data_IF_225781651967
#
_entry.id   IF_225781651967
#
_cell.length_a   1.000
_cell.length_b   1.000
_cell.length_c   1.000
_cell.angle_alpha   90.00
_cell.angle_beta   90.00
_cell.angle_gamma   90.00
#
_symmetry.space_group_name_H-M   'P 1'
#
loop_
_entity.id
_entity.type
_entity.pdbx_description
1 polymer ?
#
# COMPACT_ATOMS: atom_id res chain seq x y z
N UNK A 1 9.02 25.75 15.10
CA UNK A 1 7.34 25.18 14.63
C UNK A 1 7.36 24.56 13.42
N UNK A 2 8.18 24.84 12.39
CA UNK A 2 7.66 24.80 11.08
C UNK A 2 8.58 23.29 10.83
N UNK A 3 9.67 23.03 11.28
CA UNK A 3 10.51 22.21 11.44
C UNK A 3 9.88 20.52 11.48
N UNK A 4 9.34 20.80 12.91
CA UNK A 4 8.51 19.99 13.58
C UNK A 4 6.98 19.38 12.85
N UNK A 5 6.35 20.53 12.26
CA UNK A 5 5.16 19.91 11.12
C UNK A 5 5.67 19.07 10.04
N UNK A 6 7.04 19.36 9.40
CA UNK A 6 7.36 19.06 8.07
C UNK A 6 7.61 17.47 8.36
N UNK A 7 8.46 17.47 9.50
CA UNK A 7 8.57 15.89 9.67
C UNK A 7 7.78 15.31 10.82
N UNK A 8 6.31 16.20 10.71
CA UNK A 8 5.12 14.81 10.71
C UNK A 8 4.81 14.65 10.14
N UNK A 9 4.27 15.43 8.77
CA UNK A 9 4.05 14.75 7.55
C UNK A 9 4.74 14.04 6.69
N UNK A 10 6.26 13.81 7.08
CA UNK A 10 7.03 12.94 6.54
C UNK A 10 6.73 11.85 6.73
N UNK A 11 6.73 11.48 8.82
CA UNK A 11 6.64 10.46 9.10
C UNK A 11 4.98 9.82 9.04
N UNK A 12 4.22 10.94 8.29
CA UNK A 12 2.90 10.39 8.19
C UNK A 12 2.92 9.91 6.59
N UNK A 13 3.44 9.75 5.82
CA UNK A 13 3.84 9.58 4.29
C UNK A 13 4.36 8.32 4.41
N UNK A 14 5.51 8.01 5.57
CA UNK A 14 6.34 7.03 5.17
C UNK A 14 4.88 5.60 5.94
N UNK A 15 4.26 6.04 7.16
CA UNK A 15 3.56 4.88 7.89
C UNK A 15 2.32 4.64 6.57
N UNK A 16 1.77 5.48 6.17
CA UNK A 16 1.30 5.88 4.81
C UNK A 16 1.70 4.61 3.36
N UNK A 17 2.84 4.90 3.08
CA UNK A 17 3.73 3.90 2.33
C UNK A 17 3.88 2.86 2.83
N UNK A 18 4.18 2.17 3.70
CA UNK A 18 4.50 1.38 4.45
C UNK A 18 3.41 0.55 4.21
N UNK A 19 2.07 0.68 5.00
CA UNK A 19 0.59 0.44 4.74
C UNK A 19 0.30 -0.04 3.19
N UNK A 20 0.75 1.08 2.58
CA UNK A 20 -0.15 0.75 1.19
C UNK A 20 0.94 0.00 0.48
N UNK A 21 2.40 -0.05 0.71
CA UNK A 21 3.46 -1.13 -0.27
C UNK A 21 3.10 -2.97 -0.05
N UNK A 22 2.37 -3.23 1.54
CA UNK A 22 2.09 -4.56 1.01
C UNK A 22 0.68 -4.66 0.95
N UNK A 23 0.01 -4.06 0.28
CA UNK A 23 -1.32 -4.38 -0.23
C UNK A 23 -1.83 -4.78 -1.41
N UNK A 24 -2.07 -6.10 -1.70
CA UNK A 24 -2.31 -6.30 -2.89
C UNK A 24 -3.29 -5.85 -4.02
N UNK A 25 -4.17 -4.98 -3.95
CA UNK A 25 -4.85 -4.00 -3.79
C UNK A 25 -3.71 -2.94 -4.87
N UNK A 26 -2.68 -2.50 -3.65
CA UNK A 26 -1.36 -1.57 -4.88
C UNK A 26 -0.72 -2.08 -5.96
N UNK A 27 -0.50 -3.55 -5.38
CA UNK A 27 -0.10 -4.77 -6.38
C UNK A 27 -1.05 -5.03 -7.94
N UNK A 28 -2.23 -4.59 -8.09
CA UNK A 28 -2.92 -4.75 -8.84
C UNK A 28 -2.52 -3.62 -9.63
N UNK A 29 -2.73 -2.14 -8.92
CA UNK A 29 -2.65 -1.27 -9.54
C UNK A 29 -0.87 -1.08 -10.77
N UNK A 30 0.31 -1.55 -9.55
CA UNK A 30 1.25 -1.53 -10.02
C UNK A 30 1.06 -2.45 -11.73
N UNK A 31 0.46 -3.35 -11.63
CA UNK A 31 0.51 -4.42 -13.18
C UNK A 31 -0.29 -3.74 -13.90
N UNK A 32 -1.41 -2.72 -13.98
CA UNK A 32 -1.86 -2.12 -14.87
C UNK A 32 -1.13 -1.11 -15.25
N UNK A 33 -0.18 -0.62 -14.43
CA UNK A 33 0.84 0.51 -14.83
C UNK A 33 2.15 -0.13 -15.39
N UNK A 34 2.35 -1.04 -15.25
CA UNK A 34 3.10 -1.78 -16.28
C UNK A 34 3.00 -2.13 -17.50
N UNK A 35 1.56 -2.45 -17.58
CA UNK A 35 1.13 -3.08 -18.73
C UNK A 35 0.69 -1.46 -19.76
N UNK A 36 0.34 -0.80 -18.85
CA UNK A 36 -0.32 0.61 -19.80
C UNK A 36 1.17 1.16 -19.64
N UNK A 37 1.87 1.61 -18.95
CA UNK A 37 3.46 1.74 -19.45
C UNK A 37 4.14 1.70 -20.34
N UNK A 38 3.97 -0.04 -20.82
CA UNK A 38 4.52 -0.67 -21.65
C UNK A 38 4.08 -0.43 -23.71
N UNK A 39 2.63 -0.31 -23.22
CA UNK A 39 1.72 0.22 -24.26
C UNK A 39 1.64 1.51 -24.80
N UNK A 40 2.61 2.79 -23.92
CA UNK A 40 2.38 4.02 -24.45
C UNK A 40 1.21 4.66 -24.03
N UNK A 41 0.26 3.55 -22.92
CA UNK A 41 -1.58 4.18 -22.54
C UNK A 41 -1.78 5.34 -21.76
N UNK A 42 -0.32 5.48 -20.69
CA UNK A 42 -0.13 6.74 -19.54
C UNK A 42 1.44 7.11 -19.86
N UNK A 43 1.02 8.33 -18.74
CA UNK A 43 2.30 9.05 -19.39
C UNK A 43 3.31 8.46 -17.78
N UNK A 44 4.53 8.69 -17.74
CA UNK A 44 5.19 8.69 -16.41
C UNK A 44 4.83 9.67 -15.34
N UNK A 45 4.66 10.79 -15.84
CA UNK A 45 4.08 12.23 -15.21
C UNK A 45 2.50 12.06 -14.29
N UNK A 46 1.95 11.13 -14.79
CA UNK A 46 0.35 10.47 -14.47
C UNK A 46 1.01 9.84 -13.22
N UNK A 47 1.89 9.23 -12.78
CA UNK A 47 2.11 8.18 -11.62
C UNK A 47 3.21 8.77 -10.41
N UNK A 48 4.33 9.56 -10.93
CA UNK A 48 5.83 9.73 -10.34
C UNK A 48 5.37 11.49 -10.50
N UNK A 49 5.94 12.29 -9.20
CA UNK A 49 6.37 13.45 -8.96
C UNK A 49 7.81 13.82 -9.99
N UNK A 50 7.84 14.38 -10.53
CA UNK A 50 8.91 14.24 -12.13
C UNK A 50 9.79 15.37 -11.54
N UNK A 51 9.53 16.30 -10.88
CA UNK A 51 10.22 17.25 -10.53
C UNK A 51 11.37 16.52 -9.46
N UNK A 52 10.84 16.02 -8.47
CA UNK A 52 11.48 15.45 -7.14
C UNK A 52 12.48 14.39 -7.67
N UNK A 53 12.25 13.71 -8.68
CA UNK A 53 12.92 12.35 -9.14
C UNK A 53 14.11 13.00 -10.50
N UNK A 54 13.72 13.71 -10.69
CA UNK A 54 14.92 14.89 -11.34
C UNK A 54 15.74 15.69 -10.88
N UNK A 55 15.11 15.98 -9.36
CA UNK A 55 16.06 16.70 -8.48
C UNK A 55 16.95 15.60 -7.88
N UNK A 56 16.20 14.41 -7.57
CA UNK A 56 17.24 13.30 -7.03
C UNK A 56 18.63 12.61 -7.81
N UNK A 57 17.85 12.80 -9.17
CA UNK A 57 18.92 12.44 -10.25
C UNK A 57 20.17 13.04 -10.34
N UNK A 58 19.58 14.62 -10.41
CA UNK A 58 21.19 15.74 -10.43
C UNK A 58 21.71 15.53 -9.27
N UNK A 59 21.88 15.08 -8.30
CA UNK A 59 22.17 15.09 -7.08
C UNK A 59 22.90 13.90 -6.97
N UNK A 60 22.62 12.81 -7.81
CA UNK A 60 23.00 11.13 -7.10
C UNK A 60 24.43 10.85 -8.61
N UNK A 61 23.95 11.82 -9.95
CA UNK A 61 25.00 11.42 -11.21
C UNK A 61 26.11 12.21 -11.09
N UNK A 62 27.19 12.10 -12.06
CA UNK A 62 27.96 12.63 -12.34
C UNK A 62 28.55 13.81 -12.63
N UNK A 63 27.46 14.90 -12.94
CA UNK A 63 27.10 16.06 -13.01
C UNK A 63 27.21 16.35 -11.45
N UNK A 64 27.05 15.75 -10.67
CA UNK A 64 26.75 16.55 -9.06
C UNK A 64 28.30 17.35 -8.65
N UNK A 65 29.06 16.97 -9.72
CA UNK A 65 30.92 17.13 -9.12
C UNK A 65 31.38 18.43 -9.48
N UNK A 66 30.46 19.11 -10.61
CA UNK A 66 31.07 20.10 -11.22
C UNK A 66 30.30 21.67 -10.54
N UNK A 67 29.51 21.76 -9.92
CA UNK A 67 28.89 22.64 -8.85
C UNK A 67 30.12 23.22 -8.25
N UNK A 68 30.81 22.89 -7.11
CA UNK A 68 31.27 23.00 -6.32
C UNK A 68 32.89 23.62 -6.57
N UNK A 69 32.99 24.35 -7.70
CA UNK A 69 34.64 24.71 -7.85
C UNK A 69 34.40 25.89 -8.77
N UNK A 70 34.14 27.18 -8.00
CA UNK A 70 34.07 28.61 -8.26
C UNK A 70 33.57 29.74 -7.68
N UNK A 71 33.84 29.80 -6.49
CA UNK A 71 33.41 31.59 -5.92
C UNK A 71 34.70 31.78 -6.43
N UNK A 72 35.09 32.57 -7.44
CA UNK A 72 35.44 34.65 -7.09
C UNK A 72 35.43 35.19 -8.50
N UNK A 73 35.13 36.69 -7.99
CA UNK A 73 35.37 37.96 -9.21
C UNK A 73 33.71 38.00 -9.96
N UNK A 74 33.38 39.35 -9.44
CA UNK A 74 32.67 40.01 -9.90
C UNK A 74 33.38 40.66 -11.59
N UNK A 75 32.31 40.62 -12.59
CA UNK A 75 32.22 41.79 -13.09
C UNK A 75 31.12 41.78 -13.72
N UNK A 76 30.57 43.06 -13.48
CA UNK A 76 29.37 43.96 -13.91
C UNK A 76 29.53 43.86 -15.55
N UNK A 77 28.73 43.84 -16.58
CA UNK A 77 27.85 44.18 -17.41
C UNK A 77 28.23 43.45 -18.73
N UNK A 78 26.86 42.64 -18.84
CA UNK A 78 26.06 42.32 -20.33
C UNK A 78 24.86 41.95 -20.27
N UNK A 79 23.78 42.37 -20.68
CA UNK A 79 22.56 42.50 -21.51
C UNK A 79 22.02 40.85 -21.74
N UNK A 80 21.49 40.85 -20.79
CA UNK A 80 19.79 40.07 -21.25
C UNK A 80 19.72 39.30 -22.31
N UNK A 81 19.62 38.49 -22.31
CA UNK A 81 19.76 36.71 -23.34
C UNK A 81 20.32 35.84 -23.19
N UNK A 82 20.04 35.03 -22.07
CA UNK A 82 20.57 33.97 -21.95
C UNK A 82 19.92 32.86 -20.47
N UNK A 83 19.00 33.34 -19.85
CA UNK A 83 18.79 32.96 -18.51
C UNK A 83 17.45 31.53 -18.94
N UNK A 84 16.90 31.31 -20.01
CA UNK A 84 15.84 30.31 -20.82
C UNK A 84 16.55 28.93 -20.69
N UNK A 85 18.25 29.00 -21.24
CA UNK A 85 18.79 27.89 -21.30
C UNK A 85 18.95 26.70 -20.70
N UNK A 86 18.28 26.51 -19.39
CA UNK A 86 18.72 25.58 -18.03
C UNK A 86 17.64 25.19 -17.73
N UNK A 87 16.76 25.44 -18.24
CA UNK A 87 15.31 24.74 -17.20
C UNK A 87 14.79 23.71 -18.42
N UNK A 88 15.01 22.17 -18.32
CA UNK A 88 14.88 20.96 -19.33
C UNK A 88 13.22 21.43 -19.24
N UNK A 89 12.90 21.57 -20.75
CA UNK A 89 11.22 20.56 -20.58
C UNK A 89 10.52 19.71 -20.04
N UNK A 90 9.25 19.87 -19.55
CA UNK A 90 8.75 18.60 -18.75
C UNK A 90 8.89 17.05 -19.29
N UNK A 91 8.71 17.01 -21.07
CA UNK A 91 8.44 16.11 -21.70
C UNK A 91 9.96 15.90 -21.80
N UNK A 92 11.39 16.74 -21.87
CA UNK A 92 12.61 16.00 -21.52
C UNK A 92 12.58 14.92 -20.68
N UNK A 93 12.63 15.98 -19.20
CA UNK A 93 12.76 14.81 -17.69
C UNK A 93 12.54 14.02 -18.05
N UNK A 94 10.70 13.95 -18.52
CA UNK A 94 9.90 12.28 -18.52
C UNK A 94 10.58 11.95 -19.37
N UNK A 95 11.61 11.74 -20.96
CA UNK A 95 12.14 11.03 -21.54
C UNK A 95 13.36 10.32 -20.90
N UNK A 96 14.15 10.98 -20.17
CA UNK A 96 15.05 10.67 -19.27
C UNK A 96 14.95 10.14 -18.39
N UNK A 97 13.98 10.00 -17.26
CA UNK A 97 13.57 9.45 -16.09
C UNK A 97 12.56 8.15 -16.62
N UNK A 98 11.83 8.27 -17.73
CA UNK A 98 11.26 7.22 -18.51
C UNK A 98 11.64 5.75 -18.19
N UNK A 99 12.83 5.57 -18.96
CA UNK A 99 13.42 4.19 -19.08
C UNK A 99 13.94 3.48 -17.45
N UNK A 100 13.97 4.30 -16.41
CA UNK A 100 14.16 4.11 -14.87
C UNK A 100 13.45 3.26 -14.13
N UNK A 101 12.26 4.32 -14.81
CA UNK A 101 10.71 4.18 -13.82
C UNK A 101 9.92 2.93 -14.21
N UNK A 102 10.21 2.64 -15.78
CA UNK A 102 9.69 1.40 -16.45
C UNK A 102 10.34 -0.01 -15.59
N UNK A 103 11.68 -0.17 -15.67
CA UNK A 103 12.21 -0.77 -15.17
C UNK A 103 12.18 -1.08 -13.74
N UNK A 104 11.73 0.16 -13.18
CA UNK A 104 11.45 -0.02 -11.33
C UNK A 104 10.47 -0.74 -11.44
N UNK A 105 8.81 0.06 -11.73
CA UNK A 105 7.93 -1.07 -12.27
C UNK A 105 7.80 -1.53 -12.02
N UNK A 106 8.48 -2.42 -13.61
CA UNK A 106 8.56 -4.05 -13.91
C UNK A 106 9.11 -5.05 -12.50
N UNK A 107 10.02 -4.62 -11.99
CA UNK A 107 10.92 -5.46 -10.80
C UNK A 107 9.90 -5.00 -9.63
N UNK A 108 8.88 -4.19 -9.29
CA UNK A 108 7.68 -4.16 -8.25
C UNK A 108 6.41 -4.97 -8.89
N UNK A 109 6.42 -5.24 -10.04
CA UNK A 109 4.98 -5.70 -10.13
C UNK A 109 5.67 -7.57 -9.95
N UNK A 110 7.31 -8.28 -10.50
CA UNK A 110 7.58 -9.45 -10.37
C UNK A 110 8.23 -9.65 -8.70
N UNK A 111 8.12 -8.21 -7.40
CA UNK A 111 8.04 -8.73 -6.84
C UNK A 111 6.72 -8.99 -5.54
N UNK A 112 5.59 -7.98 -6.06
CA UNK A 112 4.54 -7.83 -5.87
C UNK A 112 3.69 -9.34 -6.28
N UNK A 113 4.43 -9.99 -7.19
CA UNK A 113 3.34 -11.38 -7.64
C UNK A 113 4.23 -12.41 -6.48
N UNK A 114 5.39 -12.15 -6.25
CA UNK A 114 5.69 -12.90 -4.64
C UNK A 114 5.30 -12.67 -3.30
N UNK A 115 5.26 -11.19 -3.03
CA UNK A 115 3.95 -10.78 -2.16
C UNK A 115 2.91 -11.39 -1.82
N UNK A 116 2.11 -11.65 -2.76
CA UNK A 116 0.80 -11.85 -2.99
C UNK A 116 0.82 -13.70 -2.56
N UNK A 117 1.71 -14.63 -3.46
CA UNK A 117 1.82 -15.46 -3.34
C UNK A 117 1.96 -16.39 -1.23
N UNK A 118 3.27 -14.93 -0.67
CA UNK A 118 3.32 -15.52 0.42
C UNK A 118 2.03 -15.34 1.51
N UNK A 119 1.38 -14.10 0.83
CA UNK A 119 -0.06 -13.60 1.71
C UNK A 119 -0.99 -14.86 1.52
N UNK A 120 -1.25 -14.98 0.67
CA UNK A 120 -2.38 -16.14 0.40
C UNK A 120 -2.02 -17.66 0.73
N UNK A 121 -0.69 -18.16 1.02
CA UNK A 121 -0.50 -19.13 2.05
C UNK A 121 -0.20 -18.56 3.08
N UNK A 122 0.02 -17.52 3.73
CA UNK A 122 -0.16 -17.49 5.56
C UNK A 122 -1.90 -17.13 5.29
N UNK A 123 -2.63 -17.01 4.97
CA UNK A 123 -3.97 -17.13 4.95
C UNK A 123 -4.42 -18.12 4.87
N UNK A 124 -3.96 -19.36 4.37
CA UNK A 124 -4.42 -20.56 4.06
C UNK A 124 -3.98 -21.09 5.23
N UNK A 125 -2.51 -20.89 5.73
CA UNK A 125 -1.91 -21.16 6.69
C UNK A 125 -2.95 -21.04 7.91
N UNK A 126 -3.83 -19.56 8.50
CA UNK A 126 -4.23 -19.30 9.48
C UNK A 126 -5.76 -20.02 9.44
N UNK A 127 -6.22 -20.60 8.09
CA UNK A 127 -7.41 -20.67 8.01
C UNK A 127 -7.52 -22.44 8.06
N UNK A 128 -6.45 -23.66 7.70
CA UNK A 128 -6.35 -24.99 8.20
C UNK A 128 -5.82 -24.69 9.42
N UNK A 129 -5.66 -23.67 10.55
CA UNK A 129 -4.73 -24.15 11.57
C UNK A 129 -3.64 -24.78 11.54
N UNK A 130 -2.87 -24.48 10.16
CA UNK A 130 -1.36 -24.88 10.23
C UNK A 130 -0.41 -23.67 10.68
N UNK A 131 0.93 -23.49 10.81
CA UNK A 131 2.12 -22.85 11.54
C UNK A 131 2.49 -22.15 10.09
N UNK A 132 2.97 -21.15 9.88
CA UNK A 132 3.56 -20.72 8.80
C UNK A 132 4.71 -20.67 8.66
N UNK A 133 5.55 -21.16 7.72
CA UNK A 133 7.65 -21.38 8.09
C UNK A 133 8.16 -20.28 8.52
N UNK A 134 8.95 -19.97 9.53
CA UNK A 134 9.51 -19.12 9.68
C UNK A 134 10.92 -18.72 8.09
N UNK A 135 11.01 -19.64 7.78
CA UNK A 135 11.93 -19.38 6.73
C UNK A 135 10.92 -18.59 5.88
N UNK A 136 9.82 -19.13 4.78
CA UNK A 136 8.76 -18.38 4.27
C UNK A 136 8.57 -16.72 4.95
N UNK A 137 8.27 -16.65 6.32
CA UNK A 137 7.76 -15.55 6.89
C UNK A 137 9.27 -14.16 7.14
N UNK A 138 10.62 -14.87 6.84
CA UNK A 138 12.00 -14.20 6.76
C UNK A 138 11.85 -13.43 4.93
N UNK A 139 11.10 -14.81 4.07
CA UNK A 139 11.43 -14.04 2.65
C UNK A 139 9.96 -12.89 2.76
N UNK A 140 8.80 -13.43 3.06
CA UNK A 140 8.01 -12.43 3.25
C UNK A 140 8.91 -10.79 3.67
N UNK A 141 9.19 -10.74 4.95
CA UNK A 141 9.69 -9.70 5.43
C UNK A 141 10.53 -8.87 4.17
N UNK A 142 11.57 -9.88 3.83
CA UNK A 142 12.42 -9.37 2.40
C UNK A 142 11.66 -8.53 1.47
N UNK A 143 10.81 -9.30 1.02
CA UNK A 143 9.71 -8.76 0.02
C UNK A 143 8.99 -7.42 0.18
N UNK A 144 8.75 -7.70 1.39
CA UNK A 144 8.08 -5.92 1.59
C UNK A 144 8.78 -5.30 1.70
N UNK A 145 10.20 -5.29 2.21
CA UNK A 145 11.35 -4.36 2.61
C UNK A 145 11.42 -3.80 0.87
N UNK A 146 11.78 -4.69 0.33
CA UNK A 146 12.46 -4.77 -1.13
C UNK A 146 11.51 -3.81 -1.86
N UNK A 147 10.03 -4.07 -1.48
CA UNK A 147 8.95 -3.25 -2.32
C UNK A 147 8.68 -1.88 -2.06
N UNK A 148 8.97 -1.90 -0.38
CA UNK A 148 8.71 -0.49 -0.17
C UNK A 148 10.29 0.49 -0.35
N UNK A 149 11.39 -0.06 -0.34
CA UNK A 149 12.30 0.56 -1.16
C UNK A 149 12.57 1.28 -2.61
N UNK A 150 11.53 0.19 -3.35
CA UNK A 150 11.25 0.67 -4.74
C UNK A 150 10.14 1.35 -4.75
N UNK A 151 9.51 1.71 -3.98
CA UNK A 151 8.14 2.39 -3.65
C UNK A 151 8.16 4.07 -3.70
N UNK A 152 8.98 3.61 -2.60
CA UNK A 152 10.20 5.19 -2.19
C UNK A 152 11.09 5.52 -3.05
N UNK A 153 11.52 4.74 -4.11
CA UNK A 153 12.46 5.56 -5.12
C UNK A 153 11.86 6.17 -6.25
N UNK A 154 10.44 6.04 -6.48
CA UNK A 154 9.98 6.45 -7.13
C UNK A 154 9.25 7.66 -7.12
N UNK A 155 9.14 8.07 -6.10
CA UNK A 155 8.05 9.25 -5.77
C UNK A 155 6.90 9.54 -6.29
N UNK A 156 5.65 8.51 -5.59
CA UNK A 156 4.52 8.50 -6.05
C UNK A 156 4.12 10.18 -6.28
N UNK A 157 3.08 10.22 -7.26
CA UNK A 157 2.56 11.76 -6.96
C UNK A 157 1.59 11.65 -5.72
N UNK A 158 1.37 12.66 -5.12
CA UNK A 158 0.37 13.04 -4.53
C UNK A 158 -1.01 12.40 -4.38
N UNK A 159 -1.58 12.76 -5.76
CA UNK A 159 -2.64 12.50 -6.49
C UNK A 159 -3.26 10.67 -6.57
N UNK A 160 -1.79 10.19 -7.52
CA UNK A 160 -2.00 8.94 -7.03
C UNK A 160 -1.75 8.21 -5.30
N UNK A 161 -1.49 8.91 -4.64
CA UNK A 161 -1.12 7.90 -3.47
C UNK A 161 -2.66 8.15 -2.57
N UNK A 162 -3.75 9.25 -3.01
CA UNK A 162 -5.15 9.43 -2.94
C UNK A 162 -5.81 8.14 -3.69
N UNK A 163 -5.72 8.33 -4.43
CA UNK A 163 -6.38 7.42 -5.28
C UNK A 163 -6.31 6.15 -4.65
N UNK A 164 -4.94 5.53 -4.46
CA UNK A 164 -4.73 4.35 -3.70
C UNK A 164 -5.17 3.89 -2.36
N UNK A 165 -5.08 5.09 -1.37
CA UNK A 165 -6.11 5.31 0.13
C UNK A 165 -7.36 5.28 -0.50
N UNK A 166 -8.18 5.82 -1.30
CA UNK A 166 -9.46 5.61 -1.46
C UNK A 166 -10.26 4.27 -1.56
N UNK A 167 -9.18 3.38 -2.63
CA UNK A 167 -9.21 2.28 -3.24
C UNK A 167 -9.18 1.21 -1.77
N UNK A 168 -8.24 1.65 -0.30
CA UNK A 168 -8.23 0.75 0.42
C UNK A 168 -9.52 1.11 1.44
N UNK A 169 -9.69 2.53 1.44
CA UNK A 169 -11.08 2.86 2.49
C UNK A 169 -12.70 2.51 1.76
N UNK A 170 -12.50 2.26 -0.08
CA UNK A 170 -13.92 1.72 -0.04
C UNK A 170 -13.78 -0.26 0.70
N UNK A 171 -12.87 -0.56 0.35
CA UNK A 171 -12.91 -2.15 0.76
C UNK A 171 -13.24 -2.34 2.68
N UNK A 172 -12.68 -1.08 2.92
CA UNK A 172 -12.68 -1.09 4.70
C UNK A 172 -14.01 -1.15 5.07
N UNK A 173 -14.49 -0.16 4.24
CA UNK A 173 -16.17 0.48 4.58
C UNK A 173 -17.33 -1.14 4.52
N UNK A 174 -16.46 -2.09 3.45
CA UNK A 174 -17.47 -3.48 3.32
C UNK A 174 -16.89 -3.93 4.57
N UNK A 175 -15.83 -4.28 4.84
CA UNK A 175 -15.34 -4.74 5.96
C UNK A 175 -16.56 -4.17 7.13
N UNK A 176 -16.29 -3.01 7.46
CA UNK A 176 -16.74 -2.61 8.76
C UNK A 176 -18.52 -2.73 8.45
N UNK A 177 -19.14 -2.94 7.31
CA UNK A 177 -20.55 -2.93 6.97
C UNK A 177 -21.36 -4.46 7.45
N UNK A 178 -20.15 -5.59 6.92
CA UNK A 178 -20.47 -6.97 7.06
C UNK A 178 -20.50 -6.77 9.00
N UNK A 179 -19.79 -6.58 9.24
CA UNK A 179 -18.99 -6.61 10.86
C UNK A 179 -20.23 -6.19 11.91
N UNK A 180 -20.58 -4.99 11.32
CA UNK A 180 -21.56 -4.28 11.84
C UNK A 180 -22.70 -4.70 11.46
N UNK A 181 -23.45 -5.61 10.32
CA UNK A 181 -24.57 -6.30 10.48
C UNK A 181 -24.44 -7.35 11.53
N UNK A 182 -23.21 -8.20 11.39
CA UNK A 182 -22.71 -9.36 12.50
C UNK A 182 -23.05 -9.24 13.90
N UNK A 183 -23.02 -7.81 14.36
CA UNK A 183 -22.89 -7.25 15.84
C UNK A 183 -24.42 -6.46 15.83
N UNK A 184 -24.77 -6.71 15.10
CA UNK A 184 -26.42 -6.52 15.15
C UNK A 184 -27.68 -7.31 15.03
N UNK A 185 -26.87 -8.57 14.97
CA UNK A 185 -27.43 -9.76 14.95
C UNK A 185 -27.68 -10.33 16.01
N UNK A 186 -25.79 -9.95 16.72
CA UNK A 186 -25.87 -10.30 17.77
C UNK A 186 -26.56 -9.71 19.03
N UNK A 187 -26.87 -8.33 19.05
CA UNK A 187 -27.44 -8.01 19.79
C UNK A 187 -29.04 -7.97 19.78
N UNK A 188 -29.67 -8.09 18.63
CA UNK A 188 -30.94 -8.79 18.72
C UNK A 188 -31.09 -10.48 19.37
N UNK A 189 -30.15 -10.87 19.72
CA UNK A 189 -30.29 -11.85 20.53
C UNK A 189 -29.52 -12.20 22.29
N UNK A 190 -29.47 -10.81 22.45
CA UNK A 190 -29.03 -10.57 23.67
C UNK A 190 -27.84 -10.77 24.14
N UNK A 191 -27.01 -10.55 23.25
CA UNK A 191 -25.62 -10.66 23.42
C UNK A 191 -25.08 -8.92 23.51
N UNK A 192 -24.63 -9.05 24.62
CA UNK A 192 -23.98 -6.94 24.88
C UNK A 192 -23.16 -6.50 23.94
N UNK A 193 -22.60 -5.57 23.49
CA UNK A 193 -22.14 -4.92 22.42
C UNK A 193 -20.72 -5.43 22.83
N UNK A 194 -20.19 -5.25 23.61
CA UNK A 194 -18.82 -5.12 25.01
C UNK A 194 -18.55 -6.52 24.75
N UNK A 195 -19.23 -7.37 25.17
CA UNK A 195 -19.04 -8.89 25.22
C UNK A 195 -18.91 -9.63 23.62
N UNK A 196 -20.06 -9.24 22.85
CA UNK A 196 -19.51 -9.91 21.61
C UNK A 196 -18.19 -9.25 20.77
N UNK A 197 -17.80 -8.01 21.22
CA UNK A 197 -16.41 -7.21 20.84
C UNK A 197 -15.36 -8.00 21.50
N UNK A 198 -15.20 -8.12 22.37
CA UNK A 198 -13.82 -8.89 23.66
C UNK A 198 -13.94 -10.30 22.78
N UNK A 199 -15.07 -10.94 21.70
CA UNK A 199 -15.01 -12.53 21.72
C UNK A 199 -14.40 -12.36 20.26
N UNK A 200 -14.72 -11.04 19.64
CA UNK A 200 -14.89 -11.33 17.76
C UNK A 200 -14.03 -10.78 17.52
N UNK A 201 -13.09 -9.29 18.29
CA UNK A 201 -11.86 -9.20 17.74
C UNK A 201 -10.72 -9.96 18.24
N UNK A 202 -10.05 -10.40 16.89
CA UNK A 202 -8.91 -11.23 16.86
C UNK A 202 -9.22 -12.72 16.28
N UNK A 203 -10.74 -12.98 16.28
CA UNK A 203 -11.54 -14.31 15.82
C UNK A 203 -11.94 -14.10 14.70
N UNK A 204 -12.00 -12.91 13.78
CA UNK A 204 -12.86 -12.75 12.27
C UNK A 204 -13.00 -14.00 11.70
N UNK A 205 -12.31 -14.87 11.52
CA UNK A 205 -11.85 -15.68 10.28
C UNK A 205 -11.39 -16.78 11.12
N UNK A 206 -11.18 -16.60 12.20
CA UNK A 206 -10.47 -18.33 12.94
C UNK A 206 -11.76 -19.56 12.92
N UNK A 207 -10.94 -20.26 12.14
CA UNK A 207 -11.47 -21.88 11.79
C UNK A 207 -11.92 -22.43 12.54
N UNK A 208 -12.00 -22.30 14.19
CA UNK A 208 -12.62 -22.86 15.71
C UNK A 208 -13.00 -22.41 15.94
N UNK A 209 -13.26 -20.70 15.62
CA UNK A 209 -14.42 -20.27 16.47
C UNK A 209 -16.07 -20.84 17.12
N UNK A 210 -16.50 -22.16 16.29
CA UNK A 210 -17.71 -22.38 16.29
C UNK A 210 -17.01 -22.98 17.85
N UNK A 211 -16.19 -23.49 18.27
CA UNK A 211 -16.19 -24.34 19.58
C UNK A 211 -16.05 -23.34 20.88
N UNK A 212 -15.46 -22.03 20.52
CA UNK A 212 -15.56 -21.12 21.63
C UNK A 212 -17.49 -20.43 21.58
N UNK A 213 -17.56 -20.41 20.27
CA UNK A 213 -19.08 -20.38 20.52
C UNK A 213 -20.20 -21.14 21.54
N UNK A 214 -20.04 -22.15 21.72
CA UNK A 214 -20.66 -23.35 22.22
C UNK A 214 -20.42 -23.57 23.93
N UNK A 215 -19.31 -22.45 24.23
CA UNK A 215 -19.27 -22.38 25.43
C UNK A 215 -20.57 -21.49 26.17
N UNK A 216 -21.18 -20.89 25.72
CA UNK A 216 -22.23 -20.08 26.01
C UNK A 216 -23.46 -20.40 25.75
N UNK A 217 -24.91 -20.28 26.50
CA UNK A 217 -26.12 -20.62 26.03
C UNK A 217 -26.50 -19.86 25.38
N UNK A 218 -26.23 -18.19 25.30
CA UNK A 218 -26.77 -17.34 24.26
C UNK A 218 -25.69 -17.23 23.09
N UNK A 219 -25.09 -17.52 23.17
CA UNK A 219 -23.58 -17.77 22.02
C UNK A 219 -24.24 -19.31 21.00
N UNK A 220 -24.56 -20.09 21.47
CA UNK A 220 -25.13 -21.17 21.07
C UNK A 220 -26.44 -21.16 20.24
N UNK A 221 -27.66 -20.28 21.26
CA UNK A 221 -28.36 -19.83 20.77
C UNK A 221 -28.61 -19.01 19.29
N UNK A 222 -27.68 -17.90 19.14
CA UNK A 222 -27.18 -16.91 18.54
C UNK A 222 -26.63 -17.48 17.18
N UNK A 223 -25.59 -18.61 16.91
CA UNK A 223 -25.05 -19.21 16.10
C UNK A 223 -26.27 -20.18 15.75
N UNK A 224 -26.87 -20.81 16.09
CA UNK A 224 -27.74 -21.61 15.83
C UNK A 224 -28.43 -21.16 15.12
N UNK A 225 -29.28 -19.70 15.30
CA UNK A 225 -30.37 -18.96 14.82
C UNK A 225 -29.73 -18.14 13.59
N UNK A 226 -28.80 -17.88 13.05
CA UNK A 226 -28.17 -17.03 12.70
C UNK A 226 -27.07 -18.32 11.53
N UNK A 227 -27.22 -19.00 11.68
CA UNK A 227 -25.87 -20.11 11.29
C UNK A 227 -25.91 -19.82 9.68
N UNK A 228 -26.79 -19.59 8.90
CA UNK A 228 -26.40 -19.18 6.81
C UNK A 228 -25.32 -17.42 7.42
N UNK A 229 -26.50 -16.71 7.86
CA UNK A 229 -26.04 -15.26 7.85
C UNK A 229 -24.46 -14.90 8.54
N UNK A 230 -24.50 -16.01 9.60
CA UNK A 230 -22.75 -15.69 9.95
C UNK A 230 -21.48 -16.64 8.89
N UNK A 231 -22.17 -17.25 7.82
CA UNK A 231 -21.30 -18.29 7.39
C UNK A 231 -21.20 -17.38 6.05
N UNK A 232 -22.12 -16.87 5.40
CA UNK A 232 -22.60 -15.80 4.51
C UNK A 232 -20.94 -14.61 4.77
N UNK A 233 -21.61 -13.83 5.88
CA UNK A 233 -20.68 -12.76 6.58
C UNK A 233 -19.14 -13.46 6.29
N UNK A 234 -18.95 -14.53 6.71
CA UNK A 234 -17.32 -14.64 7.19
C UNK A 234 -17.13 -15.68 5.82
N UNK A 235 -17.68 -16.26 4.96
CA UNK A 235 -17.04 -16.23 3.38
C UNK A 235 -16.76 -14.72 2.56
N UNK A 236 -17.45 -13.79 3.16
CA UNK A 236 -17.23 -12.67 2.21
C UNK A 236 -16.10 -12.07 3.47
N UNK A 237 -15.99 -12.21 4.41
CA UNK A 237 -14.75 -11.08 4.98
C UNK A 237 -13.43 -12.33 4.67
N UNK A 238 -13.43 -13.35 4.50
CA UNK A 238 -11.86 -14.13 3.85
C UNK A 238 -11.84 -13.78 2.92
N UNK A 239 -13.07 -13.82 1.45
CA UNK A 239 -12.78 -12.83 0.15
C UNK A 239 -11.75 -11.55 0.48
N UNK A 240 -12.64 -10.74 1.76
CA UNK A 240 -12.18 -9.36 1.56
C UNK A 240 -10.75 -9.16 1.84
N UNK A 241 -9.97 -10.51 3.08
CA UNK A 241 -9.10 -10.88 3.49
C UNK A 241 -7.63 -10.97 2.78
N UNK A 242 -8.39 -12.01 1.46
CA UNK A 242 -7.31 -12.35 0.48
C UNK A 242 -7.25 -11.07 -0.69
N UNK A 243 -8.01 -10.30 -0.58
CA UNK A 243 -7.91 -8.71 -1.69
C UNK A 243 -7.26 -7.46 -0.74
N UNK A 244 -6.94 -8.02 0.66
CA UNK A 244 -6.33 -6.96 1.44
C UNK A 244 -4.63 -7.11 1.79
N UNK A 245 -4.81 -9.12 1.70
CA UNK A 245 -3.40 -9.79 2.02
C UNK A 245 -3.20 -9.46 3.52
N UNK A 246 -4.65 -9.38 3.72
CA UNK A 246 -4.84 -9.51 5.97
C UNK A 246 -4.76 -11.00 5.97
#
# INVERSE_FOLDING_TARGET
>A
GEIAIAKRIEAGKDVMLIALSQSPITAQQFFDWDEKLQNDEILVREIIDIDTNYMEDENTGPSAKQKNAGEDEKDENSTDESDDDFNPTLAAMESEIKPKVLKTVHLLTKEYRKLIKYQKEKLDCVLNSKIFSTSKEKGYEKTVNDILDNIKSLQLSPSVLEELVQKHYVENKKIISLEGNLLRLAMNQKIPRNEFIKFYIGNEINPNLKKFLDTNTLWKQFFSKNKEEFKNIRERLVEISYKLGM
#
